data_IF_473384957439
#
_entry.id   IF_473384957439
#
_cell.length_a   1.000
_cell.length_b   1.000
_cell.length_c   1.000
_cell.angle_alpha   90.00
_cell.angle_beta   90.00
_cell.angle_gamma   90.00
#
_symmetry.space_group_name_H-M   'P 1'
#
loop_
_entity.id
_entity.type
_entity.pdbx_description
1 polymer ?
#
# COMPACT_ATOMS: atom_id res chain seq x y z
N UNK A 1 6.65 -7.76 34.58
CA UNK A 1 6.93 -6.40 34.24
C UNK A 1 7.23 -6.80 32.53
N UNK A 2 6.34 -6.63 31.76
CA UNK A 2 7.04 -6.47 30.08
C UNK A 2 7.64 -5.32 29.96
N UNK A 3 9.23 -5.07 29.98
CA UNK A 3 8.98 -3.49 29.29
C UNK A 3 9.04 -3.70 27.76
N UNK A 4 8.50 -3.23 27.34
CA UNK A 4 8.45 -2.95 26.04
C UNK A 4 8.86 -1.99 25.03
N UNK A 5 10.60 -2.48 24.27
CA UNK A 5 11.09 -1.72 23.24
C UNK A 5 10.92 -0.64 23.45
N UNK A 6 11.95 0.65 23.34
CA UNK A 6 11.91 1.80 23.08
C UNK A 6 11.81 1.96 21.68
N UNK A 7 11.09 2.38 21.24
CA UNK A 7 11.55 3.23 19.59
C UNK A 7 12.36 3.93 18.93
N UNK A 8 13.14 3.52 18.20
CA UNK A 8 14.75 4.08 17.56
C UNK A 8 13.60 5.49 17.20
N UNK A 9 13.19 5.23 15.97
CA UNK A 9 12.31 6.22 15.46
C UNK A 9 10.74 6.56 15.57
N UNK A 10 9.86 7.61 15.85
CA UNK A 10 8.52 7.82 15.67
C UNK A 10 7.99 8.74 14.35
N UNK A 11 7.41 8.42 13.58
CA UNK A 11 6.77 9.22 12.84
C UNK A 11 5.31 8.71 13.45
N UNK A 12 4.60 10.57 13.06
CA UNK A 12 2.87 11.02 13.63
C UNK A 12 2.42 11.10 12.21
N UNK A 13 1.22 10.57 12.53
CA UNK A 13 0.21 10.55 11.33
C UNK A 13 -1.06 11.33 11.48
N UNK A 14 -1.06 12.58 11.18
CA UNK A 14 -2.51 13.60 10.82
C UNK A 14 -3.18 12.64 9.55
N UNK A 15 -4.46 13.01 10.01
CA UNK A 15 -5.36 12.40 8.80
C UNK A 15 -6.22 14.15 8.80
N UNK A 16 -6.79 13.99 7.17
CA UNK A 16 -8.09 15.18 7.51
C UNK A 16 -9.17 14.42 6.71
N UNK A 17 -10.17 14.23 7.50
CA UNK A 17 -11.14 13.43 6.48
C UNK A 17 -12.15 14.51 5.49
N UNK A 18 -11.65 15.90 5.23
CA UNK A 18 -12.00 16.90 4.51
C UNK A 18 -11.36 16.33 3.34
N UNK A 19 -9.85 16.30 3.95
CA UNK A 19 -8.71 16.59 1.95
C UNK A 19 -8.88 14.79 1.71
N UNK A 20 -9.12 14.17 2.37
CA UNK A 20 -8.80 12.21 2.37
C UNK A 20 -7.39 12.04 2.12
N UNK A 21 -6.46 13.20 3.46
CA UNK A 21 -5.15 12.80 2.93
C UNK A 21 -4.23 12.72 4.64
N UNK A 22 -3.57 11.53 4.29
CA UNK A 22 -2.59 11.59 5.56
C UNK A 22 -1.46 12.34 5.10
N UNK A 23 -0.58 13.14 6.35
CA UNK A 23 0.31 13.83 6.24
C UNK A 23 1.53 12.98 7.70
N UNK A 24 2.75 12.62 7.15
CA UNK A 24 3.73 12.18 8.15
C UNK A 24 4.59 13.35 8.39
N UNK A 25 4.91 13.31 9.61
CA UNK A 25 5.46 14.24 10.44
C UNK A 25 6.85 13.64 11.63
N UNK A 26 7.55 13.68 11.74
CA UNK A 26 8.64 13.65 12.60
C UNK A 26 8.38 13.67 14.12
N UNK A 27 8.18 15.37 13.79
CA UNK A 27 7.60 15.53 15.33
C UNK A 27 6.12 16.76 14.61
N UNK A 28 5.85 17.10 15.81
CA UNK A 28 4.53 18.03 15.66
C UNK A 28 4.84 19.47 14.53
N UNK A 29 6.12 19.65 14.85
CA UNK A 29 6.37 21.21 14.67
C UNK A 29 7.50 21.24 13.55
N UNK A 30 7.51 19.58 12.59
CA UNK A 30 8.64 19.27 11.40
C UNK A 30 7.98 19.37 10.27
N UNK A 31 8.96 19.75 9.28
CA UNK A 31 8.31 19.90 8.03
C UNK A 31 7.69 18.57 8.00
N UNK A 32 6.68 18.34 6.96
CA UNK A 32 5.75 17.25 6.63
C UNK A 32 6.99 16.38 5.40
N UNK A 33 6.64 15.18 5.68
CA UNK A 33 7.98 13.84 5.49
C UNK A 33 7.14 13.47 4.21
N UNK A 34 6.08 12.71 4.65
CA UNK A 34 5.29 11.96 3.70
C UNK A 34 4.04 12.16 3.19
N UNK A 35 3.19 12.16 2.56
CA UNK A 35 2.00 11.73 2.11
C UNK A 35 1.08 11.11 1.82
N UNK A 36 -0.13 10.60 2.10
CA UNK A 36 -1.02 9.78 1.58
C UNK A 36 -1.74 10.29 0.99
N UNK A 37 -2.33 10.48 -0.45
CA UNK A 37 -3.97 10.87 -0.47
C UNK A 37 -4.77 9.94 -0.67
N UNK A 38 -5.83 9.69 -0.25
CA UNK A 38 -6.26 8.55 -0.48
C UNK A 38 -7.59 8.81 -1.13
N UNK A 39 -8.35 7.90 -2.40
CA UNK A 39 -9.75 8.02 -3.38
C UNK A 39 -10.80 7.25 -2.67
N UNK A 40 -11.47 7.89 -1.84
CA UNK A 40 -12.92 6.39 -1.02
C UNK A 40 -13.86 6.12 -2.32
N UNK A 41 -13.66 6.54 -3.86
CA UNK A 41 -14.54 5.79 -4.66
C UNK A 41 -13.50 4.98 -5.38
N UNK A 42 -12.05 5.08 -5.78
CA UNK A 42 -11.40 4.08 -6.21
C UNK A 42 -10.94 3.22 -5.56
N UNK A 43 -10.81 3.54 -3.75
CA UNK A 43 -10.37 2.65 -2.93
C UNK A 43 -8.81 2.68 -3.05
N UNK A 44 -8.04 4.07 -4.32
CA UNK A 44 -6.89 3.95 -4.07
C UNK A 44 -5.88 4.89 -3.30
N UNK A 45 -4.97 4.75 -3.00
CA UNK A 45 -4.10 5.42 -2.44
C UNK A 45 -2.93 5.90 -2.71
N UNK A 46 -2.74 7.26 -2.90
CA UNK A 46 -1.00 7.35 -3.51
C UNK A 46 -0.33 7.65 -2.52
N UNK A 47 1.32 7.84 -2.36
CA UNK A 47 1.88 8.44 -1.56
C UNK A 47 3.17 8.78 -1.87
N UNK A 48 3.35 9.58 -1.44
CA UNK A 48 4.56 11.05 -2.45
C UNK A 48 5.20 11.66 -1.02
N UNK A 49 6.20 11.61 -1.33
CA UNK A 49 7.68 12.18 -0.72
C UNK A 49 8.07 13.89 -1.31
N UNK A 50 8.64 13.97 -0.67
CA UNK A 50 10.00 15.41 -0.82
C UNK A 50 8.84 16.59 -1.52
N UNK A 51 9.58 17.45 -2.64
CA UNK A 51 8.67 18.82 -3.15
C UNK A 51 7.27 18.90 -3.00
N UNK A 52 6.96 17.25 -3.43
CA UNK A 52 5.33 17.13 -3.63
C UNK A 52 4.61 16.96 -2.36
N UNK A 53 5.20 17.03 -1.35
CA UNK A 53 4.40 16.90 0.03
C UNK A 53 4.14 18.78 0.19
N UNK A 54 5.21 19.67 -0.11
CA UNK A 54 5.49 20.59 0.34
C UNK A 54 4.10 21.46 -0.51
N UNK A 55 4.52 20.89 -2.22
CA UNK A 55 3.17 21.76 -3.09
C UNK A 55 1.95 21.49 -2.24
N UNK A 56 1.86 20.09 -2.08
CA UNK A 56 0.56 19.67 -1.44
C UNK A 56 -0.33 20.52 -0.17
N UNK A 57 0.71 21.11 1.04
CA UNK A 57 0.65 22.01 1.94
C UNK A 57 0.18 23.40 1.28
N UNK A 58 0.79 24.09 0.43
CA UNK A 58 0.96 25.28 -0.29
C UNK A 58 -0.65 25.50 -0.88
N UNK A 59 -1.20 24.35 -1.35
CA UNK A 59 -2.99 24.57 -1.55
C UNK A 59 -3.71 25.07 -0.55
N UNK A 60 -3.95 25.72 0.13
CA UNK A 60 -4.30 26.33 0.83
C UNK A 60 -5.65 25.78 2.07
N UNK A 61 -5.49 25.71 3.18
CA UNK A 61 -5.91 25.59 4.62
C UNK A 61 -7.67 25.44 3.79
N UNK A 62 -8.46 26.21 3.00
CA UNK A 62 -10.04 26.46 3.11
C UNK A 62 -10.28 26.59 1.63
N UNK A 63 -9.71 25.83 0.15
CA UNK A 63 -10.50 25.79 -0.67
C UNK A 63 -11.25 24.79 -1.56
N UNK A 64 -12.15 25.17 -0.92
CA UNK A 64 -13.82 24.17 -1.72
C UNK A 64 -13.35 24.18 -3.09
N UNK A 65 -12.86 23.37 -3.96
CA UNK A 65 -13.28 23.36 -5.62
C UNK A 65 -12.91 21.40 -5.47
N UNK A 66 -14.47 21.18 -5.41
CA UNK A 66 -15.29 19.89 -6.60
C UNK A 66 -15.34 20.46 -8.01
N UNK A 67 -14.36 19.63 -8.67
CA UNK A 67 -14.23 18.93 -9.46
C UNK A 67 -12.70 18.45 -10.73
N UNK A 68 -12.77 17.28 -11.30
CA UNK A 68 -11.95 16.28 -11.96
C UNK A 68 -10.62 17.40 -12.54
N UNK A 69 -9.49 16.21 -12.82
CA UNK A 69 -9.04 16.48 -14.19
C UNK A 69 -7.96 17.35 -13.85
N UNK A 70 -6.80 17.21 -13.46
CA UNK A 70 -5.31 17.70 -13.35
C UNK A 70 -4.37 16.74 -12.53
N UNK A 71 -3.55 16.52 -12.95
CA UNK A 71 -2.05 16.12 -13.32
C UNK A 71 -1.48 17.41 -12.68
N UNK A 72 -1.90 18.16 -11.94
CA UNK A 72 -0.04 19.20 -11.49
C UNK A 72 1.08 17.87 -11.78
N UNK A 73 1.78 17.89 -12.27
CA UNK A 73 3.15 17.23 -12.63
C UNK A 73 3.34 17.39 -11.25
N UNK A 74 3.37 16.93 -9.85
CA UNK A 74 4.36 15.82 -9.45
C UNK A 74 5.11 15.33 -10.37
N UNK A 75 6.47 15.69 -10.53
CA UNK A 75 7.37 14.57 -11.08
C UNK A 75 7.44 13.10 -10.51
N UNK A 76 7.08 12.17 -11.85
CA UNK A 76 6.52 11.01 -11.22
C UNK A 76 7.76 10.24 -10.00
N UNK A 77 9.04 10.97 -9.70
CA UNK A 77 9.81 10.65 -8.77
C UNK A 77 9.53 10.77 -7.54
N UNK A 78 8.60 11.65 -7.17
CA UNK A 78 7.79 11.92 -6.10
C UNK A 78 7.13 11.12 -5.79
N UNK A 79 6.30 10.22 -6.48
CA UNK A 79 5.64 9.09 -6.13
C UNK A 79 6.08 7.48 -5.64
N UNK A 80 6.06 7.96 -4.40
CA UNK A 80 6.91 6.05 -3.87
C UNK A 80 5.96 5.07 -3.93
N UNK A 81 5.01 5.67 -3.69
CA UNK A 81 4.07 4.18 -4.41
C UNK A 81 2.66 4.30 -4.16
N UNK A 82 1.64 3.41 -4.53
CA UNK A 82 0.41 3.29 -4.54
C UNK A 82 0.24 2.27 -3.95
N UNK A 83 -1.71 1.91 -3.31
CA UNK A 83 -2.09 1.10 -3.08
C UNK A 83 -3.22 0.79 -3.30
N UNK A 84 -4.26 -0.29 -3.87
CA UNK A 84 -5.38 -0.28 -3.78
C UNK A 84 -6.04 -1.51 -2.86
N UNK A 85 -7.13 -0.70 -2.39
CA UNK A 85 -7.81 -1.60 -1.23
C UNK A 85 -8.90 -3.00 -2.30
N UNK A 86 -8.85 -4.08 -2.35
CA UNK A 86 -10.59 -4.61 -2.87
C UNK A 86 -11.31 -4.52 -2.32
N UNK A 87 -12.43 -4.67 -2.69
CA UNK A 87 -13.95 -4.50 -1.86
C UNK A 87 -14.48 -5.42 -1.63
N UNK A 88 -14.00 -6.94 -2.21
CA UNK A 88 -14.46 -8.16 -1.52
C UNK A 88 -12.79 -8.90 -1.42
N UNK A 89 -11.82 -8.76 -1.24
CA UNK A 89 -10.56 -9.35 -1.12
C UNK A 89 -9.88 -8.92 0.05
N UNK A 90 -9.33 -9.29 0.86
CA UNK A 90 -8.64 -8.80 1.97
C UNK A 90 -7.30 -8.62 1.50
N UNK A 91 -7.21 -9.05 0.78
CA UNK A 91 -5.48 -8.67 -0.29
C UNK A 91 -5.32 -7.63 -0.56
N UNK A 92 -4.46 -6.94 -0.71
CA UNK A 92 -3.80 -5.70 -0.43
C UNK A 92 -3.16 -5.79 -1.77
N UNK A 93 -3.14 -4.68 -3.11
CA UNK A 93 -2.22 -4.62 -4.14
C UNK A 93 -1.66 -3.27 -3.82
N UNK A 94 -0.23 -3.46 -3.89
CA UNK A 94 0.79 -2.35 -3.43
C UNK A 94 2.05 -1.85 -4.08
N UNK A 95 2.41 -0.58 -4.70
CA UNK A 95 3.73 -0.46 -5.34
C UNK A 95 4.75 0.40 -4.36
N UNK A 96 5.77 -0.07 -4.36
CA UNK A 96 6.50 0.61 -3.82
C UNK A 96 7.93 0.72 -5.03
N UNK A 97 8.40 1.94 -5.13
CA UNK A 97 9.65 2.69 -6.38
C UNK A 97 9.17 1.83 -7.67
N UNK A 98 7.98 1.46 -8.11
CA UNK A 98 7.55 0.83 -9.36
C UNK A 98 7.59 -0.52 -9.47
N UNK A 99 8.06 -1.26 -8.06
CA UNK A 99 7.75 -2.29 -7.80
C UNK A 99 6.11 -3.23 -6.96
N UNK A 100 5.77 -4.21 -7.64
CA UNK A 100 4.52 -4.55 -7.15
C UNK A 100 4.61 -5.32 -5.48
N UNK A 101 4.08 -5.19 -4.65
CA UNK A 101 4.08 -4.95 -3.16
C UNK A 101 2.76 -5.46 -2.66
N UNK A 102 2.76 -7.40 -3.13
CA UNK A 102 1.01 -7.69 -2.56
C UNK A 102 1.45 -8.26 -0.99
N UNK A 103 0.39 -7.95 -0.41
CA UNK A 103 0.31 -7.86 1.19
C UNK A 103 -1.15 -8.82 1.30
N UNK A 104 -0.92 -9.80 1.54
CA UNK A 104 -1.78 -11.14 1.63
C UNK A 104 -2.24 -11.33 3.11
N UNK A 105 -3.54 -12.12 3.45
CA UNK A 105 -4.11 -12.47 4.53
C UNK A 105 -3.57 -13.52 4.78
N UNK A 106 -2.62 -13.90 5.72
CA UNK A 106 -2.14 -15.40 6.43
C UNK A 106 -3.23 -16.19 7.33
N UNK A 107 -4.45 -15.58 7.60
CA UNK A 107 -5.37 -15.72 8.75
C UNK A 107 -6.38 -14.89 8.22
N UNK A 108 -7.50 -15.57 8.44
CA UNK A 108 -9.18 -15.21 7.89
C UNK A 108 -9.50 -14.22 9.37
N UNK A 109 -9.70 -15.37 9.84
CA UNK A 109 -9.88 -14.63 11.94
C UNK A 109 -8.58 -13.94 12.41
N UNK A 110 -7.79 -13.62 12.65
CA UNK A 110 -6.63 -13.53 13.22
C UNK A 110 -5.54 -12.44 11.81
N UNK A 111 -6.30 -11.44 12.14
CA UNK A 111 -6.38 -10.05 11.20
C UNK A 111 -4.10 -10.26 11.02
N UNK A 112 -3.99 -11.30 9.80
CA UNK A 112 -2.04 -11.50 9.80
C UNK A 112 -2.02 -11.09 8.51
N UNK A 113 -0.76 -10.46 8.11
CA UNK A 113 -0.66 -9.89 6.98
C UNK A 113 0.65 -10.64 6.82
N UNK A 114 1.00 -11.07 5.32
CA UNK A 114 2.13 -11.37 5.42
C UNK A 114 2.38 -10.48 3.84
N UNK A 115 4.06 -9.91 3.69
CA UNK A 115 4.92 -9.32 2.46
C UNK A 115 5.68 -9.68 2.06
N UNK A 116 6.26 -9.62 0.92
CA UNK A 116 7.68 -9.87 0.66
C UNK A 116 8.51 -8.18 0.30
N UNK A 117 9.09 -8.22 1.47
CA UNK A 117 10.12 -7.15 1.60
C UNK A 117 11.62 -7.41 0.93
N UNK A 118 12.24 -6.07 0.32
CA UNK A 118 13.16 -5.94 0.16
C UNK A 118 13.90 -4.98 0.57
N UNK A 119 13.72 -4.39 1.62
CA UNK A 119 14.48 -3.18 2.47
C UNK A 119 14.85 -4.11 3.92
N UNK A 120 14.37 -5.50 3.97
CA UNK A 120 14.45 -6.26 5.02
C UNK A 120 15.38 -7.38 4.52
N UNK A 121 15.41 -7.61 3.54
CA UNK A 121 16.40 -9.01 3.16
C UNK A 121 17.59 -8.72 3.51
N UNK A 122 18.18 -10.00 4.11
CA UNK A 122 19.47 -10.29 4.22
C UNK A 122 20.42 -10.54 3.19
N UNK A 123 19.51 -11.19 2.32
CA UNK A 123 20.56 -12.03 1.15
C UNK A 123 19.53 -11.26 -0.28
N UNK A 124 20.52 -10.21 -0.88
CA UNK A 124 20.03 -9.44 -2.27
C UNK A 124 18.99 -10.38 -2.83
N UNK A 125 18.87 -11.33 -3.38
CA UNK A 125 18.29 -12.62 -4.01
C UNK A 125 17.22 -13.51 -2.99
N UNK A 126 16.61 -12.88 -2.16
CA UNK A 126 15.96 -13.84 -1.14
C UNK A 126 15.50 -12.60 -0.43
N UNK A 127 13.68 -11.79 -0.97
CA UNK A 127 13.18 -11.06 -0.20
C UNK A 127 12.85 -11.88 1.12
N UNK A 128 12.68 -10.41 2.46
CA UNK A 128 12.05 -11.29 3.85
C UNK A 128 11.08 -11.34 3.43
N UNK A 129 10.39 -12.10 4.45
CA UNK A 129 8.98 -12.55 4.49
C UNK A 129 8.67 -11.51 5.94
N UNK A 130 7.77 -10.64 5.84
CA UNK A 130 7.57 -9.88 6.68
C UNK A 130 5.78 -10.13 7.48
N UNK A 131 5.48 -9.67 8.47
CA UNK A 131 4.47 -10.20 9.33
C UNK A 131 3.70 -9.36 9.88
N UNK A 132 2.43 -8.32 9.40
CA UNK A 132 1.98 -7.50 10.10
C UNK A 132 0.94 -8.51 10.78
N UNK A 133 1.02 -8.21 12.22
CA UNK A 133 0.36 -9.12 13.05
C UNK A 133 -0.81 -8.37 14.01
N UNK A 134 -2.12 -8.06 13.88
CA UNK A 134 -2.68 -7.07 14.45
C UNK A 134 -3.29 -8.19 16.40
N UNK A 135 -2.90 -6.79 17.05
CA UNK A 135 -2.64 -7.26 18.32
C UNK A 135 -4.02 -6.71 19.44
N UNK A 136 -4.93 -6.31 18.68
CA UNK A 136 -6.28 -5.71 19.13
C UNK A 136 -7.51 -6.40 18.09
N UNK A 137 -8.66 -6.94 18.56
CA UNK A 137 -9.96 -7.36 18.31
C UNK A 137 -11.11 -6.20 18.38
N UNK A 138 -10.74 -5.06 19.11
CA UNK A 138 -11.75 -3.89 19.22
C UNK A 138 -11.36 -3.08 18.17
N UNK A 139 -12.18 -1.76 18.04
CA UNK A 139 -12.10 -0.83 17.04
C UNK A 139 -10.73 -0.25 17.08
N UNK A 140 -9.89 0.15 17.87
CA UNK A 140 -8.70 0.28 17.51
C UNK A 140 -7.55 -0.94 17.06
N UNK A 141 -7.04 -0.47 15.79
CA UNK A 141 -6.74 -1.66 14.75
C UNK A 141 -4.99 -1.51 15.40
N UNK A 142 -4.34 -1.69 16.03
CA UNK A 142 -3.28 -1.66 16.41
C UNK A 142 -1.96 -2.90 15.69
N UNK A 143 -1.25 -2.79 14.79
CA UNK A 143 -0.22 -3.76 14.46
C UNK A 143 0.79 -4.13 14.70
N UNK A 144 1.47 -4.76 14.94
CA UNK A 144 3.01 -5.12 14.74
C UNK A 144 3.46 -6.10 13.38
N UNK A 145 4.42 -4.98 13.06
CA UNK A 145 5.26 -5.44 12.07
C UNK A 145 6.37 -6.49 12.46
N UNK A 146 6.58 -7.65 12.39
CA UNK A 146 7.22 -8.53 12.73
C UNK A 146 8.43 -9.07 11.09
N UNK A 147 9.78 -8.95 11.58
CA UNK A 147 10.59 -10.16 10.42
C UNK A 147 10.30 -11.55 10.13
N UNK A 148 11.46 -11.99 9.53
CA UNK A 148 11.48 -13.57 9.25
C UNK A 148 11.58 -14.60 10.79
N UNK A 149 12.40 -13.53 11.94
CA UNK A 149 12.94 -14.15 12.81
C UNK A 149 11.70 -13.76 14.14
N UNK A 150 10.39 -12.92 13.99
CA UNK A 150 9.55 -12.58 14.88
C UNK A 150 10.07 -11.63 15.91
N UNK A 151 11.08 -11.04 15.43
CA UNK A 151 11.09 -9.32 15.94
C UNK A 151 10.84 -8.50 15.86
N UNK A 152 10.40 -7.52 16.34
CA UNK A 152 8.92 -5.88 16.27
C UNK A 152 10.32 -5.25 15.51
N UNK A 153 9.91 -5.14 14.15
CA UNK A 153 10.79 -3.77 13.77
C UNK A 153 9.77 -2.45 13.46
N UNK A 154 8.39 -2.88 13.39
CA UNK A 154 7.69 -1.62 13.77
C UNK A 154 6.43 -1.89 13.65
N UNK A 155 5.60 -0.92 14.78
CA UNK A 155 4.11 -1.15 15.63
C UNK A 155 3.51 0.63 14.59
N UNK A 156 2.35 0.29 14.17
CA UNK A 156 1.43 0.75 13.88
C UNK A 156 0.00 1.67 15.21
N UNK A 157 0.38 2.52 15.62
CA UNK A 157 -0.68 2.38 16.78
C UNK A 157 -1.48 3.56 16.31
N UNK A 158 -3.15 3.24 16.08
CA UNK A 158 -3.95 4.42 15.73
C UNK A 158 -4.02 4.81 17.27
N UNK A 159 -4.41 6.14 16.73
CA UNK A 159 -5.22 7.01 18.26
C UNK A 159 -6.85 7.10 17.58
N UNK A 160 -7.67 6.93 18.65
CA UNK A 160 -9.13 6.90 18.57
C UNK A 160 -9.53 7.35 17.45
N UNK A 161 -10.63 6.83 16.66
CA UNK A 161 -11.17 7.23 15.31
C UNK A 161 -12.26 8.93 15.88
N UNK A 162 -11.20 9.88 15.72
CA UNK A 162 -12.29 11.06 16.01
C UNK A 162 -10.86 12.56 16.05
N UNK A 163 -9.89 12.10 16.86
CA UNK A 163 -9.15 12.93 17.02
C UNK A 163 -8.20 13.59 15.35
N UNK A 164 -7.73 14.61 14.94
CA UNK A 164 -6.55 14.66 14.00
C UNK A 164 -5.70 14.34 14.06
N UNK A 165 -4.88 13.80 15.27
CA UNK A 165 -3.80 12.88 15.43
C UNK A 165 -4.29 11.81 15.46
N UNK A 166 -4.36 10.97 14.14
CA UNK A 166 -4.91 9.55 13.36
C UNK A 166 -3.45 8.20 14.12
N UNK A 167 -2.73 8.67 13.85
CA UNK A 167 -1.75 7.48 14.88
C UNK A 167 -0.15 7.99 14.62
N UNK A 168 0.84 6.66 15.21
CA UNK A 168 2.07 6.62 15.39
C UNK A 168 2.42 5.65 14.56
N UNK A 169 3.33 6.05 13.94
CA UNK A 169 4.23 4.64 13.23
C UNK A 169 5.63 4.57 14.14
N UNK A 170 5.52 3.68 15.23
CA UNK A 170 6.68 3.55 15.84
C UNK A 170 7.97 2.41 15.05
N UNK A 171 8.81 2.74 15.33
CA UNK A 171 10.12 1.41 14.02
C UNK A 171 10.64 1.32 15.27
N UNK A 172 11.90 0.66 14.80
CA UNK A 172 12.51 -0.42 15.79
C UNK A 172 13.87 -1.23 14.58
N UNK A 173 15.03 -0.76 15.37
CA UNK A 173 16.39 -1.68 14.69
C UNK A 173 16.73 -0.50 14.13
N UNK A 174 17.78 -1.03 13.39
CA UNK A 174 18.99 -0.22 12.53
C UNK A 174 18.28 0.44 11.46
N UNK A 175 17.52 -0.44 11.01
CA UNK A 175 16.76 0.29 9.56
C UNK A 175 15.46 0.96 10.03
N UNK A 176 15.21 1.79 11.01
CA UNK A 176 14.68 2.35 11.56
C UNK A 176 14.37 4.22 10.35
N UNK A 177 15.69 4.20 10.22
CA UNK A 177 16.30 5.58 9.76
C UNK A 177 16.63 5.41 8.27
N UNK A 178 16.21 3.93 7.55
CA UNK A 178 16.31 3.86 6.17
C UNK A 178 15.29 4.58 5.59
N UNK A 179 15.44 5.00 4.69
CA UNK A 179 14.16 5.67 3.59
C UNK A 179 13.88 4.52 2.60
N UNK A 180 14.17 3.39 2.63
CA UNK A 180 13.43 2.52 1.61
C UNK A 180 12.93 1.54 2.46
N UNK A 181 13.66 1.00 4.00
CA UNK A 181 12.62 0.86 4.61
C UNK A 181 10.97 1.36 5.24
N UNK A 182 11.22 2.79 5.70
CA UNK A 182 10.45 3.77 5.75
C UNK A 182 9.70 3.29 5.18
N UNK A 183 9.48 3.77 3.85
CA UNK A 183 8.39 3.93 2.98
C UNK A 183 8.07 2.83 2.43
N UNK A 184 8.40 1.61 2.84
CA UNK A 184 7.45 0.04 2.93
C UNK A 184 6.38 -0.11 4.02
N UNK A 185 7.41 0.04 4.95
CA UNK A 185 6.64 0.05 6.39
C UNK A 185 5.33 1.23 6.61
N UNK A 186 4.97 2.51 5.73
CA UNK A 186 4.10 3.68 5.60
C UNK A 186 3.37 3.00 4.61
N UNK A 187 3.87 1.98 3.25
CA UNK A 187 2.89 1.73 2.21
C UNK A 187 2.20 0.41 3.19
N UNK A 188 2.94 -0.47 3.66
CA UNK A 188 2.06 -1.47 3.53
C UNK A 188 1.46 -1.15 5.24
N UNK A 189 1.70 -0.55 6.04
CA UNK A 189 1.06 -0.13 7.34
C UNK A 189 -0.07 0.35 7.07
N UNK A 190 -0.09 1.80 6.25
CA UNK A 190 -1.44 2.61 6.47
C UNK A 190 -2.31 2.11 5.10
N UNK A 191 -2.21 1.37 4.46
CA UNK A 191 -2.69 0.92 3.06
C UNK A 191 -3.67 -0.43 4.14
N UNK A 192 -2.79 -1.38 4.78
CA UNK A 192 -3.72 -2.33 6.22
C UNK A 192 -4.48 -1.46 6.84
N UNK A 193 -4.16 -0.49 7.51
CA UNK A 193 -5.52 0.11 7.76
C UNK A 193 -6.91 1.06 7.68
N UNK A 194 -6.32 1.26 6.25
CA UNK A 194 -7.33 1.85 5.89
C UNK A 194 -8.48 0.74 4.91
N UNK A 195 -7.79 -0.46 4.64
CA UNK A 195 -8.48 -1.70 4.61
C UNK A 195 -9.37 -2.22 5.56
N UNK A 196 -8.59 -2.20 7.19
CA UNK A 196 -9.55 -2.51 8.35
C UNK A 196 -10.66 -1.48 8.42
N UNK A 197 -10.59 -0.22 8.30
CA UNK A 197 -11.29 0.50 7.95
C UNK A 197 -12.45 0.87 7.55
N UNK A 198 -12.41 0.84 6.19
CA UNK A 198 -13.54 0.49 5.12
C UNK A 198 -14.04 -1.18 5.55
N UNK A 199 -13.57 -2.39 5.52
CA UNK A 199 -13.89 -3.30 6.40
C UNK A 199 -14.77 -3.54 7.67
N UNK A 200 -14.72 -2.29 8.46
CA UNK A 200 -15.69 -1.99 9.38
C UNK A 200 -16.73 -1.10 9.56
N UNK A 201 -16.39 -0.29 8.21
CA UNK A 201 -17.58 0.53 7.89
C UNK A 201 -18.54 0.22 6.78
N UNK A 202 -18.06 -0.98 6.38
CA UNK A 202 -19.06 -2.15 5.36
C UNK A 202 -19.58 -2.93 6.21
N UNK A 203 -20.98 -2.75 5.76
CA UNK A 203 -21.93 -3.48 6.90
C UNK A 203 -21.92 -5.10 5.91
N UNK A 204 -21.54 -5.14 4.97
CA UNK A 204 -21.60 -6.42 4.33
C UNK A 204 -20.69 -7.60 4.50
N UNK A 205 -19.60 -7.50 4.52
CA UNK A 205 -18.28 -8.62 5.47
C UNK A 205 -19.25 -9.86 6.36
N UNK A 206 -20.23 -8.91 6.55
CA UNK A 206 -20.87 -10.21 8.00
C UNK A 206 -21.80 -11.41 7.58
N UNK A 207 -22.11 -11.13 5.57
CA UNK A 207 -22.69 -11.73 5.47
C UNK A 207 -22.41 -13.16 4.47
N UNK A 208 -21.29 -12.32 3.87
CA UNK A 208 -19.96 -13.06 3.29
C UNK A 208 -18.99 -14.03 4.10
N UNK A 209 -18.96 -13.69 5.43
CA UNK A 209 -17.97 -14.90 6.21
C UNK A 209 -18.76 -15.99 6.92
N UNK A 210 -20.01 -16.14 6.27
CA UNK A 210 -21.30 -17.08 6.91
C UNK A 210 -21.65 -18.07 5.92
N UNK A 211 -21.15 -17.21 4.53
CA UNK A 211 -21.42 -18.28 3.16
C UNK A 211 -19.76 -18.96 2.51
N UNK A 212 -18.66 -18.03 2.74
CA UNK A 212 -17.19 -18.25 2.52
C UNK A 212 -17.17 -19.95 2.77
N UNK A 213 -16.72 -20.73 1.68
CA UNK A 213 -16.23 -21.88 2.09
C UNK A 213 -14.21 -21.92 2.79
N UNK A 214 -14.04 -22.69 3.34
CA UNK A 214 -12.68 -22.28 4.11
C UNK A 214 -12.14 -22.70 2.88
N UNK A 215 -11.61 -21.15 1.95
CA UNK A 215 -10.85 -21.66 1.10
C UNK A 215 -9.15 -21.88 2.03
N UNK A 216 -8.53 -22.35 1.41
CA UNK A 216 -6.69 -22.77 0.97
C UNK A 216 -5.93 -21.39 1.58
N UNK A 217 -5.19 -22.31 2.95
CA UNK A 217 -4.10 -21.20 3.48
C UNK A 217 -3.04 -20.52 2.68
N UNK A 218 -3.86 -18.84 2.93
CA UNK A 218 -3.25 -17.86 2.21
C UNK A 218 -1.89 -17.73 2.99
N UNK A 219 -1.02 -18.60 2.90
CA UNK A 219 0.30 -18.33 3.38
C UNK A 219 1.10 -17.85 2.10
N UNK A 220 1.71 -16.48 2.38
CA UNK A 220 2.34 -16.17 0.94
C UNK A 220 3.60 -17.13 1.69
N UNK A 221 3.61 -18.34 0.73
CA UNK A 221 5.60 -19.19 1.26
C UNK A 221 6.53 -18.58 0.91
N UNK A 222 7.53 -18.87 1.07
CA UNK A 222 9.05 -17.91 0.78
C UNK A 222 9.05 -18.42 -0.67
N UNK A 223 8.27 -19.61 -1.48
CA UNK A 223 7.95 -19.69 -2.59
C UNK A 223 7.56 -18.71 -3.33
N UNK A 224 6.27 -18.57 -2.90
CA UNK A 224 5.60 -17.57 -3.74
C UNK A 224 6.02 -16.20 -3.24
N UNK A 225 6.75 -15.82 -2.57
CA UNK A 225 7.26 -14.37 -2.41
C UNK A 225 8.30 -14.26 -3.07
N UNK A 226 9.38 -15.73 -2.91
CA UNK A 226 10.29 -15.90 -4.26
C UNK A 226 9.83 -15.88 -5.57
N UNK A 227 8.95 -16.36 -6.04
CA UNK A 227 8.11 -15.93 -7.36
C UNK A 227 8.00 -14.54 -8.31
N UNK A 228 7.04 -14.09 -6.73
CA UNK A 228 6.84 -12.61 -7.01
C UNK A 228 8.32 -12.05 -7.08
N UNK A 229 9.24 -12.36 -6.29
CA UNK A 229 10.24 -11.42 -6.86
C UNK A 229 10.84 -11.52 -8.09
N UNK A 230 10.95 -12.59 -8.71
CA UNK A 230 11.27 -12.84 -9.80
C UNK A 230 10.77 -12.35 -10.59
N UNK A 231 8.98 -12.44 -11.23
CA UNK A 231 8.41 -11.97 -11.89
C UNK A 231 8.52 -10.05 -11.42
N UNK A 232 8.81 -9.53 -10.56
CA UNK A 232 8.65 -8.05 -10.54
C UNK A 232 10.41 -7.49 -11.03
N UNK A 233 11.15 -8.06 -10.95
CA UNK A 233 12.85 -8.43 -11.56
C UNK A 233 12.49 -8.61 -13.17
N UNK A 234 12.15 -9.86 -13.48
CA UNK A 234 11.61 -9.40 -14.77
C UNK A 234 11.23 -8.43 -15.39
N UNK A 235 10.22 -7.76 -14.31
CA UNK A 235 9.08 -6.97 -15.02
C UNK A 235 10.22 -5.58 -15.15
N UNK A 236 10.36 -5.38 -13.95
CA UNK A 236 11.29 -4.26 -14.05
C UNK A 236 12.45 -4.15 -15.25
N UNK A 237 13.61 -5.54 -15.37
CA UNK A 237 14.11 -5.65 -16.71
C UNK A 237 13.79 -5.91 -17.99
N UNK A 238 12.04 -6.00 -18.26
CA UNK A 238 11.67 -5.95 -19.81
C UNK A 238 11.28 -4.64 -19.99
N UNK A 239 11.09 -3.43 -18.61
CA UNK A 239 10.48 -2.33 -19.01
C UNK A 239 11.51 -1.01 -19.20
N UNK A 240 12.74 -1.59 -18.72
CA UNK A 240 14.15 -1.28 -18.80
C UNK A 240 14.49 -1.76 -20.49
N UNK A 241 13.87 -2.48 -21.13
CA UNK A 241 14.20 -3.13 -22.12
C UNK A 241 12.92 -2.76 -23.36
N UNK A 242 12.29 -2.07 -22.84
CA UNK A 242 11.24 -1.09 -23.87
C UNK A 242 9.93 -2.11 -24.29
N UNK A 243 9.70 -3.52 -23.65
CA UNK A 243 9.03 -4.20 -24.01
C UNK A 243 7.33 -3.79 -22.94
N UNK A 244 6.34 -3.70 -23.16
CA UNK A 244 5.25 -3.73 -22.95
C UNK A 244 4.44 -5.17 -23.08
N UNK A 245 4.23 -5.67 -22.27
CA UNK A 245 3.70 -6.70 -21.96
C UNK A 245 2.16 -6.89 -21.27
N UNK A 246 0.94 -6.93 -21.64
CA UNK A 246 -0.23 -7.57 -20.69
C UNK A 246 0.40 -8.48 -19.48
N UNK A 247 -0.97 -8.36 -18.53
CA UNK A 247 -1.10 -8.90 -17.67
C UNK A 247 -1.11 -10.28 -18.12
N UNK A 248 -1.58 -10.77 -18.91
CA UNK A 248 -1.81 -12.09 -19.26
C UNK A 248 -0.55 -13.04 -19.88
N UNK A 249 0.70 -12.58 -19.93
CA UNK A 249 1.93 -13.23 -20.67
C UNK A 249 1.71 -13.54 -22.36
N UNK A 250 0.77 -12.83 -22.51
CA UNK A 250 0.85 -13.10 -24.39
C UNK A 250 1.52 -11.75 -24.86
N UNK A 251 2.74 -12.42 -25.55
CA UNK A 251 3.60 -11.37 -26.94
C UNK A 251 2.74 -10.99 -27.78
N UNK A 252 1.75 -10.01 -27.73
CA UNK A 252 0.95 -9.43 -29.43
C UNK A 252 1.64 -8.15 -29.54
N UNK A 253 3.39 -8.66 -30.95
CA UNK A 253 3.05 -8.02 -31.95
C UNK A 253 1.84 -7.03 -32.79
N UNK A 254 1.57 -5.84 -32.15
CA UNK A 254 -0.26 -5.49 -32.74
C UNK A 254 1.01 -5.00 -34.42
N UNK A 255 0.63 -5.83 -35.35
CA UNK A 255 0.41 -5.37 -36.75
C UNK A 255 -0.77 -4.17 -36.98
N UNK A 256 -0.23 -2.73 -36.95
CA UNK A 256 -1.19 -1.67 -36.79
C UNK A 256 -1.86 -1.31 -37.92
N UNK A 257 -1.06 -2.12 -39.24
CA UNK A 257 -2.29 -2.23 -40.14
C UNK A 257 -3.38 -2.93 -40.59
N UNK A 258 -3.44 -4.07 -39.24
CA UNK A 258 -4.52 -4.92 -39.78
C UNK A 258 -6.23 -4.47 -38.76
N UNK A 259 -5.33 -3.04 -37.93
CA UNK A 259 -6.88 -2.83 -37.45
C UNK A 259 -7.69 -1.93 -37.52
N UNK A 260 -7.54 -1.45 -38.70
CA UNK A 260 -8.33 -0.66 -39.85
C UNK A 260 -9.03 -1.16 -41.00
N UNK A 261 -9.29 -2.44 -40.98
CA UNK A 261 -9.75 -3.41 -42.21
C UNK A 261 -11.19 -4.05 -41.39
N UNK A 262 -11.38 -4.36 -39.92
CA UNK A 262 -12.79 -4.35 -39.54
C UNK A 262 -13.54 -2.93 -39.01
N UNK A 263 -13.45 -2.41 -39.26
CA UNK A 263 -14.05 -0.78 -38.76
C UNK A 263 -15.00 -0.27 -40.03
N UNK A 264 -14.98 -0.84 -41.19
CA UNK A 264 -16.14 -0.54 -42.47
C UNK A 264 -16.82 -1.74 -42.79
N UNK A 265 -16.97 -3.05 -42.01
CA UNK A 265 -18.20 -3.67 -42.80
C UNK A 265 -19.31 -3.53 -41.95
N UNK A 266 -19.66 -2.58 -40.68
CA UNK A 266 -21.02 -2.38 -40.36
C UNK A 266 -21.70 -1.13 -40.80
N UNK A 267 -21.56 -0.77 -41.85
CA UNK A 267 -21.80 0.83 -42.26
C UNK A 267 -23.26 0.63 -43.49
N UNK A 268 -23.09 -1.05 -44.05
CA UNK A 268 -24.44 -0.80 -45.25
C UNK A 268 -24.87 -2.11 -45.00
N UNK A 269 -26.31 -1.99 -43.91
CA UNK A 269 -27.90 -2.90 -44.34
C UNK A 269 -28.32 -2.55 -42.65
N UNK A 270 -29.24 -1.96 -42.40
CA UNK A 270 -30.72 -1.44 -42.62
C UNK A 270 -31.23 -0.19 -42.10
#
# INVERSE_FOLDING_TARGET
MSTDPTPDRTLFVDFSWRKYTCIIRENEESEPLYLQKWNGWTMKSTFKTGAAVTAAMQKDPDAVSINSDASTLADDTDIIGTSRVRAVHIDIDATHRGRALRISAAKKLMTRYNYASLAYATDPHKPAVMTWKANSWVKCFDFDLLDESGRLVARFNPKYFGIKKFASVEMFGPLAWDKQATEEVLITGLSMYMCMVYRSMSWVPLVGAIVARPGKDYKVTEKEAHEEYERNVEAARMAQAGGHLKPDGSSGDVDHDKMWEHVNEGAIRR
#
